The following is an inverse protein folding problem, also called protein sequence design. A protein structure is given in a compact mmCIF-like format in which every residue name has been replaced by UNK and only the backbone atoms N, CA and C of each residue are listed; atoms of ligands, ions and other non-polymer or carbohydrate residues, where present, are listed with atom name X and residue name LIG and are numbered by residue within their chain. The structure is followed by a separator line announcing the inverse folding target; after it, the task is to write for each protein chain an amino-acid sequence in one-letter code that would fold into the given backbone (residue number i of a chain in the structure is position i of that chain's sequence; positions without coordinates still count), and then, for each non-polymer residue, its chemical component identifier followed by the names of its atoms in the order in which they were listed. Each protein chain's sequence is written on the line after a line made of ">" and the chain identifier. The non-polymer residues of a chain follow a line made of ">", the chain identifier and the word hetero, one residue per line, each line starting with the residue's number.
data_IF_414874632171
#
_entry.id   IF_414874632171
#
_cell.length_a   1.000
_cell.length_b   1.000
_cell.length_c   1.000
_cell.angle_alpha   90.00
_cell.angle_beta   90.00
_cell.angle_gamma   90.00
#
_symmetry.space_group_name_H-M   'P 1'
#
loop_
_entity.id
_entity.type
_entity.pdbx_description
1 polymer ?
#
# COMPACT_ATOMS: atom_id res chain seq x y z
N UNK A 1 11.43 21.23 -19.60
CA UNK A 1 10.84 20.03 -19.58
C UNK A 1 11.19 19.60 -18.23
N UNK A 2 10.25 19.64 -17.20
CA UNK A 2 10.51 19.34 -15.38
C UNK A 2 9.40 18.70 -15.79
N UNK A 3 10.07 17.08 -14.63
CA UNK A 3 9.33 16.70 -13.94
C UNK A 3 9.37 16.99 -12.45
N UNK A 4 7.65 16.78 -11.76
CA UNK A 4 7.54 16.59 -10.44
C UNK A 4 7.30 15.31 -9.60
N UNK A 5 7.34 15.72 -8.73
CA UNK A 5 7.83 14.14 -7.53
C UNK A 5 6.70 14.55 -6.20
N UNK A 6 6.43 13.99 -6.19
CA UNK A 6 5.52 13.98 -4.61
C UNK A 6 5.74 12.70 -3.77
N UNK A 7 6.09 12.55 -2.90
CA UNK A 7 6.21 11.54 -1.52
C UNK A 7 5.80 11.69 -0.53
N UNK A 8 4.74 10.37 -0.01
CA UNK A 8 4.33 10.71 1.13
C UNK A 8 4.16 9.06 1.80
N UNK A 9 4.23 9.27 3.03
CA UNK A 9 4.28 7.82 3.50
C UNK A 9 2.89 7.95 4.98
N UNK A 10 2.13 7.02 5.22
CA UNK A 10 0.91 6.60 6.45
C UNK A 10 1.14 5.27 6.63
N UNK A 11 1.31 5.52 7.97
CA UNK A 11 1.11 4.40 9.36
C UNK A 11 -0.15 3.98 9.08
N UNK A 12 -0.12 2.58 8.39
CA UNK A 12 -0.85 1.25 8.15
C UNK A 12 -1.10 0.17 9.31
N UNK A 13 -0.09 0.05 10.38
CA UNK A 13 0.22 -0.58 11.55
C UNK A 13 -1.29 -0.68 12.13
N UNK A 14 -1.60 -2.07 12.21
CA UNK A 14 -3.04 -2.96 13.24
C UNK A 14 -2.35 -2.70 14.50
N UNK A 15 -3.75 -2.80 15.08
CA UNK A 15 -3.90 -3.45 16.89
C UNK A 15 -3.00 -4.57 17.23
N UNK A 16 -2.09 -4.60 18.40
CA UNK A 16 -1.90 -6.11 18.82
C UNK A 16 -2.93 -7.22 18.51
N UNK A 17 -2.72 -8.56 18.25
CA UNK A 17 -3.71 -9.70 18.37
C UNK A 17 -4.19 -9.99 17.17
N UNK A 18 -3.87 -9.42 16.17
CA UNK A 18 -4.39 -9.27 14.78
C UNK A 18 -3.71 -11.01 14.21
N UNK A 19 -4.23 -11.80 13.70
CA UNK A 19 -3.80 -12.76 12.31
C UNK A 19 -2.84 -11.91 11.57
N UNK A 20 -1.71 -13.41 11.26
CA UNK A 20 -0.64 -12.35 10.67
C UNK A 20 -0.32 -13.23 9.19
N UNK A 21 0.04 -12.75 7.93
CA UNK A 21 -0.15 -13.43 6.93
C UNK A 21 1.01 -14.04 6.59
N UNK A 22 1.43 -14.92 5.62
CA UNK A 22 2.39 -15.75 5.00
C UNK A 22 3.13 -17.30 5.60
N UNK A 23 2.55 -17.12 6.95
CA UNK A 23 3.13 -18.41 7.38
C UNK A 23 1.75 -19.16 7.74
N UNK A 24 1.27 -20.19 7.41
CA UNK A 24 0.12 -20.94 7.44
C UNK A 24 -0.04 -21.74 9.09
N UNK A 25 1.37 -22.02 9.35
CA UNK A 25 1.70 -22.88 10.63
C UNK A 25 1.48 -21.74 12.16
N UNK A 26 1.26 -20.31 11.67
CA UNK A 26 1.51 -19.92 12.79
C UNK A 26 0.17 -19.85 14.03
N UNK A 27 0.43 -20.08 15.06
CA UNK A 27 -0.76 -20.44 16.03
C UNK A 27 -1.08 -18.81 16.92
N UNK A 28 -0.60 -17.90 16.53
CA UNK A 28 -0.87 -16.60 17.32
C UNK A 28 -1.31 -15.57 16.31
N UNK A 29 -1.40 -14.31 16.74
CA UNK A 29 -1.52 -12.98 15.99
C UNK A 29 -0.75 -12.16 16.10
N UNK A 30 -0.22 -11.10 16.22
CA UNK A 30 0.52 -10.45 16.36
C UNK A 30 0.65 -10.07 18.13
N UNK A 31 2.32 -10.40 18.51
CA UNK A 31 2.03 -9.90 20.02
C UNK A 31 2.70 -8.79 20.54
N UNK A 32 3.80 -7.92 19.39
CA UNK A 32 4.11 -6.76 19.83
C UNK A 32 4.48 -6.38 18.29
N UNK A 33 4.32 -4.86 18.35
CA UNK A 33 4.64 -3.82 17.55
C UNK A 33 6.45 -3.86 17.52
N UNK A 34 7.11 -4.17 16.46
CA UNK A 34 8.49 -3.72 16.51
C UNK A 34 8.97 -2.56 15.65
N UNK A 35 8.42 -3.08 14.46
CA UNK A 35 8.20 -1.64 13.38
C UNK A 35 7.02 -1.11 13.07
N UNK A 36 6.84 -0.42 12.44
CA UNK A 36 5.44 0.01 11.96
C UNK A 36 5.79 0.06 10.76
N UNK A 37 4.20 -0.48 10.00
CA UNK A 37 4.07 -1.27 8.80
C UNK A 37 3.39 0.23 7.77
N UNK A 38 3.82 0.63 6.75
CA UNK A 38 3.34 1.95 5.98
C UNK A 38 2.76 1.47 4.83
N UNK A 39 2.17 2.46 4.24
CA UNK A 39 1.70 2.66 3.00
C UNK A 39 2.48 3.53 2.52
N UNK A 40 3.49 3.71 1.53
CA UNK A 40 4.10 4.76 0.93
C UNK A 40 4.12 4.92 -0.38
N UNK A 41 3.25 6.45 -0.94
CA UNK A 41 3.14 6.84 -2.27
C UNK A 41 4.00 7.81 -2.86
N UNK A 42 4.51 6.89 -4.42
CA UNK A 42 5.54 8.15 -5.29
C UNK A 42 4.42 8.64 -6.45
N UNK A 43 4.23 9.77 -6.72
CA UNK A 43 3.91 10.46 -7.68
C UNK A 43 4.85 11.18 -8.28
N UNK A 44 4.86 10.55 -9.88
CA UNK A 44 5.63 11.60 -10.79
C UNK A 44 3.93 12.22 -11.75
N UNK A 45 4.79 13.75 -12.46
CA UNK A 45 3.78 13.57 -13.94
C UNK A 45 4.57 15.03 -14.20
N UNK A 46 4.47 15.32 -15.44
CA UNK A 46 4.46 16.24 -16.47
C UNK A 46 3.80 16.82 -16.92
N UNK A 47 3.02 18.18 -17.22
CA UNK A 47 2.00 18.97 -17.22
C UNK A 47 0.37 18.24 -16.91
N UNK A 48 -0.29 17.58 -17.19
CA UNK A 48 -1.36 16.68 -16.73
C UNK A 48 -1.00 15.78 -16.57
N UNK A 49 -0.37 14.92 -17.63
CA UNK A 49 0.00 13.49 -17.16
C UNK A 49 0.50 13.02 -15.64
N UNK A 50 0.45 11.93 -15.05
CA UNK A 50 0.64 11.45 -13.94
C UNK A 50 0.49 9.99 -13.38
N UNK A 51 1.18 9.85 -12.68
CA UNK A 51 1.58 8.23 -12.67
C UNK A 51 1.75 8.31 -10.91
N UNK A 52 1.42 7.17 -10.52
CA UNK A 52 1.33 6.54 -8.67
C UNK A 52 2.26 5.26 -8.72
N UNK A 53 2.59 5.17 -8.10
CA UNK A 53 3.13 4.01 -7.52
C UNK A 53 2.69 4.10 -5.46
N UNK A 54 2.16 2.92 -5.36
CA UNK A 54 1.90 2.75 -3.80
C UNK A 54 2.38 1.20 -3.72
N UNK A 55 3.42 1.60 -2.49
CA UNK A 55 3.95 0.09 -1.95
C UNK A 55 3.54 0.69 -0.51
N UNK A 56 2.96 -1.04 0.02
CA UNK A 56 2.32 -1.36 1.35
C UNK A 56 3.43 -2.28 2.08
N UNK A 57 3.76 -2.50 2.90
CA UNK A 57 4.07 -3.55 4.04
C UNK A 57 3.20 -4.51 4.30
N UNK A 58 2.55 -4.98 3.49
CA UNK A 58 1.43 -6.31 3.62
C UNK A 58 2.24 -7.52 3.06
N UNK A 59 1.54 -9.16 3.26
CA UNK A 59 1.69 -9.94 2.58
C UNK A 59 1.50 -9.85 1.23
N UNK A 60 0.52 -9.69 0.43
CA UNK A 60 -0.03 -9.48 -0.08
C UNK A 60 -1.66 -8.71 -0.38
N UNK A 61 -2.67 -8.38 -1.27
CA UNK A 61 -3.89 -7.47 -1.44
C UNK A 61 -4.83 -8.46 -2.44
N UNK A 62 -5.45 -8.66 -2.09
CA UNK A 62 -6.41 -9.36 -3.17
C UNK A 62 -6.85 -8.23 -4.60
N UNK A 63 -7.29 -9.15 -5.56
CA UNK A 63 -7.33 -8.18 -7.00
C UNK A 63 -8.73 -6.93 -6.35
N UNK A 64 -9.40 -7.18 -5.73
CA UNK A 64 -10.52 -6.31 -5.68
C UNK A 64 -10.27 -5.55 -4.56
N UNK A 65 -9.34 -5.21 -3.61
CA UNK A 65 -8.74 -4.68 -2.58
C UNK A 65 -8.18 -3.20 -3.77
N UNK A 66 -7.00 -3.99 -4.58
CA UNK A 66 -6.34 -3.39 -5.68
C UNK A 66 -6.99 -2.46 -5.89
N UNK A 67 -8.16 -2.74 -6.64
CA UNK A 67 -9.59 -2.20 -7.88
C UNK A 67 -9.79 -1.21 -6.72
N UNK A 68 -10.51 -1.50 -5.76
CA UNK A 68 -11.03 -0.37 -4.68
C UNK A 68 -10.18 1.05 -4.45
N UNK A 69 -8.69 0.75 -4.15
CA UNK A 69 -7.58 1.41 -3.69
C UNK A 69 -7.87 2.48 -5.10
N UNK A 70 -7.67 2.02 -6.76
CA UNK A 70 -6.82 2.63 -7.54
C UNK A 70 -8.63 3.29 -7.61
N UNK A 71 -9.48 3.55 -7.60
CA UNK A 71 -10.89 3.65 -7.35
C UNK A 71 -11.09 4.48 -6.67
N UNK A 72 -10.68 4.90 -5.53
CA UNK A 72 -10.57 5.81 -4.26
C UNK A 72 -9.48 7.19 -4.89
N UNK A 73 -8.78 6.49 -5.18
CA UNK A 73 -7.27 7.44 -5.75
C UNK A 73 -7.41 8.40 -6.57
N UNK A 74 -8.37 7.28 -7.45
CA UNK A 74 -8.83 8.35 -9.04
C UNK A 74 -9.80 9.15 -8.89
N UNK A 75 -10.53 8.79 -7.97
CA UNK A 75 -12.16 9.77 -7.33
C UNK A 75 -11.10 11.11 -6.74
N UNK A 76 -10.06 10.70 -5.96
CA UNK A 76 -10.31 11.90 -4.85
C UNK A 76 -8.39 13.27 -5.69
N UNK A 77 -7.97 12.38 -6.53
CA UNK A 77 -6.90 13.20 -7.21
C UNK A 77 -7.01 12.98 -8.87
N UNK A 78 -7.82 12.66 -9.52
CA UNK A 78 -8.05 12.48 -11.31
C UNK A 78 -6.81 11.59 -11.63
N UNK A 79 -6.00 10.74 -10.58
CA UNK A 79 -4.92 9.90 -12.13
C UNK A 79 -5.99 8.91 -12.15
N UNK A 80 -6.21 8.30 -13.25
CA UNK A 80 -6.55 7.37 -13.76
C UNK A 80 -6.09 5.98 -13.24
N UNK A 81 -7.05 5.22 -12.70
CA UNK A 81 -6.76 3.61 -12.32
C UNK A 81 -5.10 2.61 -12.86
N UNK A 82 -5.70 2.80 -14.21
CA UNK A 82 -4.47 2.36 -14.86
C UNK A 82 -2.90 2.90 -14.72
N UNK A 83 -2.63 4.01 -14.29
CA UNK A 83 -1.70 4.80 -14.45
C UNK A 83 -1.43 5.04 -12.56
N UNK A 84 -1.78 3.70 -11.88
CA UNK A 84 -1.89 3.37 -10.38
C UNK A 84 -1.37 2.05 -10.23
N UNK A 85 0.17 2.04 -9.72
CA UNK A 85 0.76 0.73 -9.39
C UNK A 85 0.45 0.62 -7.75
N UNK A 86 -0.44 -0.32 -7.25
CA UNK A 86 -0.17 -1.00 -6.05
C UNK A 86 0.15 -2.25 -5.63
N UNK A 87 1.43 -1.97 -4.82
CA UNK A 87 2.27 -3.31 -4.91
C UNK A 87 2.50 -3.50 -3.04
N UNK A 88 2.63 -4.89 -2.80
CA UNK A 88 2.99 -5.18 -1.71
C UNK A 88 4.63 -5.82 -1.42
N UNK A 89 5.04 -5.32 -0.19
CA UNK A 89 6.45 -5.63 0.07
C UNK A 89 7.34 -7.34 0.50
N UNK A 90 5.44 -8.23 0.16
CA UNK A 90 5.33 -9.44 0.34
C UNK A 90 5.95 -9.82 2.11
N UNK A 91 6.45 -9.07 2.96
CA UNK A 91 6.45 -9.05 4.68
C UNK A 91 5.62 -10.24 5.17
N UNK A 92 5.97 -10.88 5.72
CA UNK A 92 5.50 -11.58 6.42
C UNK A 92 5.41 -11.58 7.87
N UNK A 93 5.27 -10.14 8.47
CA UNK A 93 5.50 -9.39 10.16
C UNK A 93 4.64 -8.82 9.88
N UNK A 94 3.36 -8.94 8.98
CA UNK A 94 1.90 -8.50 8.83
C UNK A 94 0.53 -8.53 9.24
N UNK A 95 -0.17 -7.94 8.93
CA UNK A 95 -1.92 -8.27 9.27
C UNK A 95 -2.17 -9.59 7.70
N UNK A 96 -2.62 -10.77 8.21
CA UNK A 96 -3.27 -11.31 6.68
C UNK A 96 -4.11 -10.71 6.05
#
# INVERSE_FOLDING_TARGET
>A
MTLHFGAAAADITPPVGIAMGGYWGRRSGATHIRDRLMAKALVCGQGVARVALVAVDLVGLDADVVRGIREKIGRATGIEGAAIMVCASHTHAGQL
#
